data_IF_775256957219
#
_entry.id   IF_775256957219
#
_cell.length_a   1.000
_cell.length_b   1.000
_cell.length_c   1.000
_cell.angle_alpha   90.00
_cell.angle_beta   90.00
_cell.angle_gamma   90.00
#
_symmetry.space_group_name_H-M   'P 1'
#
loop_
_entity.id
_entity.type
_entity.pdbx_description
1 polymer ?
#
# COMPACT_ATOMS: atom_id res chain seq x y z
N UNK A 1 -15.26 12.52 -1.73
CA UNK A 1 -13.59 12.25 -2.12
C UNK A 1 -13.23 12.78 -0.65
N UNK A 2 -12.37 11.39 -0.27
CA UNK A 2 -11.10 11.19 0.99
C UNK A 2 -10.40 12.43 0.92
N UNK A 3 -10.29 12.63 2.35
CA UNK A 3 -9.29 13.75 2.56
C UNK A 3 -7.85 12.92 2.33
N UNK A 4 -6.78 13.20 2.02
CA UNK A 4 -5.67 12.88 1.08
C UNK A 4 -4.50 13.66 1.76
N UNK A 5 -3.58 12.05 2.67
CA UNK A 5 -2.27 13.04 3.07
C UNK A 5 -0.78 12.05 2.64
N UNK A 6 -0.50 13.05 2.05
CA UNK A 6 -0.16 14.06 1.68
C UNK A 6 -1.40 14.27 0.46
N UNK A 7 -1.63 15.51 0.39
CA UNK A 7 -2.54 16.19 -0.70
C UNK A 7 -2.13 15.61 -2.15
N UNK A 8 -1.29 15.42 -2.38
CA UNK A 8 -0.74 14.66 -3.83
C UNK A 8 0.46 13.71 -3.45
N UNK A 9 0.66 12.97 -4.47
CA UNK A 9 0.88 12.09 -4.92
C UNK A 9 2.54 12.21 -5.00
N UNK A 10 3.69 11.54 -4.34
CA UNK A 10 4.56 11.99 -4.17
C UNK A 10 5.02 11.78 -5.50
N UNK A 11 6.10 12.56 -5.87
CA UNK A 11 7.29 12.27 -6.90
C UNK A 11 8.51 11.22 -7.08
N UNK A 12 8.62 10.53 -5.63
CA UNK A 12 9.38 10.03 -5.40
C UNK A 12 9.07 8.57 -5.27
N UNK A 13 7.72 8.15 -5.22
CA UNK A 13 7.31 7.12 -5.12
C UNK A 13 7.30 6.57 -6.42
N UNK A 14 8.26 5.11 -7.07
CA UNK A 14 7.79 4.82 -8.25
C UNK A 14 6.84 3.85 -9.26
N UNK A 15 5.56 3.48 -7.76
CA UNK A 15 5.04 2.39 -8.28
C UNK A 15 3.78 3.12 -8.54
N UNK A 16 3.52 2.56 -9.93
CA UNK A 16 2.66 3.04 -10.50
C UNK A 16 0.85 2.55 -10.58
N UNK A 17 1.19 1.30 -9.56
CA UNK A 17 0.00 1.12 -8.92
C UNK A 17 -0.45 1.22 -7.58
N UNK A 18 0.53 2.09 -6.65
CA UNK A 18 0.31 3.38 -6.00
C UNK A 18 -0.60 4.62 -6.54
N UNK A 19 0.51 4.70 -7.41
CA UNK A 19 -0.72 6.17 -8.13
C UNK A 19 -1.44 6.06 -8.77
N UNK A 20 -1.77 4.98 -8.84
CA UNK A 20 -3.63 4.67 -9.60
C UNK A 20 -4.05 5.08 -8.38
N UNK A 21 -3.72 3.94 -7.31
CA UNK A 21 -4.62 3.30 -6.09
C UNK A 21 -4.89 5.06 -5.04
N UNK A 22 -4.12 5.26 -5.38
CA UNK A 22 -3.78 7.11 -4.37
C UNK A 22 -5.01 8.01 -5.29
N UNK A 23 -5.19 7.94 -6.30
CA UNK A 23 -5.79 8.89 -7.72
C UNK A 23 -7.46 7.96 -7.24
N UNK A 24 -7.72 6.75 -7.38
CA UNK A 24 -9.23 6.04 -7.33
C UNK A 24 -9.80 5.89 -5.76
N UNK A 25 -8.51 5.72 -4.81
CA UNK A 25 -8.71 6.49 -3.49
C UNK A 25 -9.61 7.64 -3.08
N UNK A 26 -9.23 8.61 -3.63
CA UNK A 26 -9.33 10.40 -3.46
C UNK A 26 -10.31 10.20 -3.96
N UNK A 27 -10.63 9.84 -5.15
CA UNK A 27 -12.31 9.98 -6.05
C UNK A 27 -13.51 8.96 -5.59
N UNK A 28 -12.78 7.58 -5.34
CA UNK A 28 -14.39 7.32 -5.05
C UNK A 28 -14.71 6.90 -3.43
N UNK A 29 -13.43 7.10 -2.77
CA UNK A 29 -14.32 7.17 -1.59
C UNK A 29 -14.83 8.52 -0.95
N UNK A 30 -16.09 8.05 0.12
CA UNK A 30 -16.97 9.40 0.61
C UNK A 30 -15.94 10.27 1.21
N UNK A 31 -16.04 11.50 1.63
CA UNK A 31 -15.30 12.32 2.31
C UNK A 31 -14.93 12.13 4.39
N UNK A 32 -15.81 10.80 4.55
CA UNK A 32 -15.39 10.59 5.94
C UNK A 32 -14.22 9.55 6.20
N UNK A 33 -13.74 9.27 4.67
CA UNK A 33 -12.58 8.85 4.65
C UNK A 33 -11.78 9.50 5.09
N UNK A 34 -10.10 8.95 5.39
CA UNK A 34 -8.86 9.84 5.44
C UNK A 34 -7.91 8.58 5.05
N UNK A 35 -7.34 8.96 3.88
CA UNK A 35 -6.49 8.19 3.39
C UNK A 35 -4.93 8.76 4.00
N UNK A 36 -4.17 8.50 4.41
CA UNK A 36 -2.53 8.88 4.43
C UNK A 36 -1.93 7.44 3.41
N UNK A 37 -0.82 8.53 2.72
CA UNK A 37 -0.25 7.60 1.81
C UNK A 37 1.35 7.59 2.19
N UNK A 38 1.93 6.10 1.97
CA UNK A 38 3.33 6.16 2.64
C UNK A 38 3.90 6.26 3.65
N UNK A 39 3.07 5.23 5.25
CA UNK A 39 3.34 5.97 6.74
C UNK A 39 4.40 5.50 7.21
N UNK A 40 5.72 5.79 7.04
CA UNK A 40 6.52 5.43 8.02
C UNK A 40 5.96 5.07 9.38
N UNK A 41 6.75 3.69 9.97
CA UNK A 41 6.38 3.84 11.17
C UNK A 41 7.80 3.71 12.60
N UNK A 42 7.76 3.28 13.68
CA UNK A 42 8.93 2.71 14.23
C UNK A 42 7.80 2.21 15.52
N UNK A 43 8.62 0.84 16.13
CA UNK A 43 7.95 -0.13 16.91
C UNK A 43 9.15 -0.37 17.71
N UNK A 44 8.41 -0.92 18.51
CA UNK A 44 9.61 -2.10 19.91
C UNK A 44 8.97 -3.27 19.66
N UNK A 45 9.78 -3.96 19.50
CA UNK A 45 9.39 -5.69 19.85
C UNK A 45 10.30 -6.72 20.10
N UNK A 46 10.52 -7.62 21.09
CA UNK A 46 11.53 -8.17 21.60
C UNK A 46 12.63 -7.30 21.96
N UNK A 47 12.88 -6.44 22.28
CA UNK A 47 13.97 -5.51 23.00
C UNK A 47 14.35 -4.70 21.66
N UNK A 48 14.21 -4.84 20.41
CA UNK A 48 14.48 -4.44 19.26
C UNK A 48 13.82 -2.90 18.57
N UNK A 49 14.10 -2.20 18.11
CA UNK A 49 13.34 -1.19 16.98
C UNK A 49 13.45 -1.67 15.89
N UNK A 50 12.40 -1.89 15.18
CA UNK A 50 12.04 -1.73 14.05
C UNK A 50 11.35 -0.54 13.34
N UNK A 51 11.59 -0.54 12.03
CA UNK A 51 11.33 0.67 10.92
C UNK A 51 10.39 -0.53 9.88
N UNK A 52 9.41 0.53 9.45
CA UNK A 52 8.36 0.29 8.07
C UNK A 52 7.87 1.08 7.60
N UNK A 53 7.36 0.93 6.65
CA UNK A 53 6.06 1.51 5.69
C UNK A 53 5.20 0.64 5.64
N UNK A 54 4.19 1.58 5.53
CA UNK A 54 2.90 1.24 4.89
C UNK A 54 2.03 2.00 3.53
N UNK A 55 2.18 1.55 2.79
CA UNK A 55 1.68 2.00 1.48
C UNK A 55 0.36 3.09 1.58
N UNK A 56 0.06 2.26 2.40
CA UNK A 56 -1.90 3.38 2.56
C UNK A 56 -2.22 2.74 4.12
N UNK A 57 -2.53 3.52 4.56
CA UNK A 57 -3.74 3.93 5.55
C UNK A 57 -4.84 4.61 5.81
N UNK A 58 -6.20 4.01 5.53
CA UNK A 58 -7.69 3.90 4.73
C UNK A 58 -8.32 4.09 6.37
N UNK A 59 -8.36 5.13 7.36
CA UNK A 59 -8.91 5.72 8.48
C UNK A 59 -10.48 6.17 8.07
N UNK A 60 -11.47 5.37 8.60
CA UNK A 60 -13.01 6.03 9.11
C UNK A 60 -13.63 6.09 10.39
N UNK A 61 -14.13 6.92 10.66
CA UNK A 61 -14.19 7.08 12.11
C UNK A 61 -15.17 6.33 12.98
N UNK A 62 -16.34 5.45 12.33
CA UNK A 62 -16.87 4.22 12.42
C UNK A 62 -16.34 3.39 12.07
N UNK A 63 -15.48 2.94 11.06
CA UNK A 63 -15.16 1.20 10.86
C UNK A 63 -13.67 1.24 11.36
N UNK A 64 -13.00 2.26 11.58
CA UNK A 64 -11.51 1.74 12.32
C UNK A 64 -10.28 2.43 10.99
N UNK A 65 -9.43 1.32 10.98
CA UNK A 65 -8.53 1.59 10.22
C UNK A 65 -7.80 -0.13 9.76
N UNK A 66 -7.84 0.24 7.69
CA UNK A 66 -7.12 -0.68 7.15
C UNK A 66 -6.06 -0.22 6.26
N UNK A 67 -4.64 -1.55 6.78
CA UNK A 67 -3.81 -1.26 6.29
C UNK A 67 -3.75 -1.53 4.55
N UNK A 68 -3.36 -1.19 3.88
CA UNK A 68 -3.50 -1.86 2.37
C UNK A 68 -2.04 -1.96 1.66
N UNK A 69 -1.13 -2.65 2.01
CA UNK A 69 -0.12 -3.17 0.81
C UNK A 69 -0.24 -3.49 -0.89
N UNK A 70 0.35 -2.73 -1.54
CA UNK A 70 -0.08 -2.62 -2.84
C UNK A 70 1.61 -3.28 -3.30
N UNK A 71 0.70 -4.51 -4.84
CA UNK A 71 1.88 -5.11 -5.20
C UNK A 71 1.64 -4.64 -6.37
N UNK A 72 2.33 -4.49 -7.45
CA UNK A 72 1.92 -3.94 -8.85
C UNK A 72 2.29 -4.99 -10.02
N UNK A 73 1.89 -4.80 -11.02
CA UNK A 73 2.64 -6.01 -12.61
C UNK A 73 1.40 -7.28 -12.04
N UNK A 74 1.87 -8.25 -13.44
CA UNK A 74 0.55 -9.61 -13.11
C UNK A 74 0.89 -10.47 -11.76
N UNK A 75 0.31 -10.38 -10.76
CA UNK A 75 -0.22 -11.24 -9.77
C UNK A 75 0.31 -12.72 -10.22
N UNK A 76 1.05 -13.78 -9.34
CA UNK A 76 0.97 -14.95 -9.53
C UNK A 76 0.86 -15.23 -8.20
N UNK A 77 -0.50 -16.62 -7.82
CA UNK A 77 -0.21 -17.64 -6.78
C UNK A 77 0.23 -19.48 -6.94
N UNK A 78 1.15 -19.77 -6.72
CA UNK A 78 1.45 -21.04 -6.83
C UNK A 78 0.49 -21.97 -5.87
N UNK A 79 -0.42 -22.35 -6.71
CA UNK A 79 -1.13 -23.65 -5.61
C UNK A 79 -0.21 -24.58 -4.66
N UNK A 80 0.41 -25.54 -5.39
CA UNK A 80 1.44 -26.43 -4.30
C UNK A 80 1.96 -25.54 -3.20
N UNK A 81 2.34 -24.36 -3.53
CA UNK A 81 4.02 -23.74 -2.71
C UNK A 81 2.78 -22.73 -1.99
N UNK A 82 1.77 -22.15 -2.49
CA UNK A 82 1.46 -20.95 -1.90
C UNK A 82 2.35 -19.85 -2.01
N UNK A 83 3.06 -20.09 -2.75
CA UNK A 83 4.05 -18.80 -3.10
C UNK A 83 3.39 -17.86 -4.29
N UNK A 84 3.78 -16.10 -3.47
CA UNK A 84 3.43 -15.36 -4.42
C UNK A 84 4.08 -14.60 -5.18
N UNK A 85 4.23 -14.41 -6.98
CA UNK A 85 5.34 -13.35 -7.10
C UNK A 85 4.47 -12.29 -8.10
N UNK A 86 4.99 -11.57 -8.43
CA UNK A 86 4.62 -10.16 -9.42
C UNK A 86 5.45 -10.46 -10.82
N UNK A 87 4.66 -10.16 -11.21
CA UNK A 87 5.85 -10.05 -12.86
C UNK A 87 6.01 -8.48 -13.91
N UNK A 88 6.76 -7.63 -13.59
CA UNK A 88 7.00 -6.46 -14.01
C UNK A 88 6.34 -6.38 -15.44
N UNK A 89 6.81 -4.86 -15.54
CA UNK A 89 6.62 -3.93 -17.00
C UNK A 89 8.01 -4.87 -18.06
N UNK A 90 8.84 -5.08 -17.19
CA UNK A 90 9.93 -5.67 -17.97
C UNK A 90 9.93 -7.58 -17.97
N UNK A 91 9.14 -7.81 -17.83
CA UNK A 91 9.13 -9.47 -17.87
C UNK A 91 9.21 -9.83 -16.57
N UNK A 92 10.58 -8.99 -15.69
CA UNK A 92 10.50 -9.78 -14.76
C UNK A 92 9.91 -10.24 -13.28
N UNK A 93 10.24 -11.37 -13.29
CA UNK A 93 9.31 -11.96 -12.19
C UNK A 93 10.03 -11.94 -10.55
N UNK A 94 9.54 -11.12 -9.86
CA UNK A 94 9.70 -10.80 -8.31
C UNK A 94 8.85 -11.83 -7.22
N UNK A 95 9.93 -12.34 -6.05
CA UNK A 95 8.62 -12.46 -5.15
C UNK A 95 8.62 -11.87 -4.16
N UNK A 96 6.92 -11.86 -3.84
CA UNK A 96 6.46 -11.53 -3.25
C UNK A 96 6.22 -12.01 -1.63
N UNK A 97 7.40 -11.18 -0.76
CA UNK A 97 7.55 -11.65 0.61
C UNK A 97 6.47 -10.81 1.55
N UNK A 98 6.24 -11.46 2.31
CA UNK A 98 5.39 -10.85 3.58
C UNK A 98 5.90 -10.66 4.59
#
# INVERSE_FOLDING_TARGET
MATMYPPQFSAQTESGAERLLFGELGRQLPAEYTVLHGVTWLSRSGGRARDGEADFLIVHPRHGVLVLEVKGGGIHREGATGQWTSRDRHGTQHLIKD
#
